data_IF_447135980983
#
_entry.id   IF_447135980983
#
_cell.length_a   1.000
_cell.length_b   1.000
_cell.length_c   1.000
_cell.angle_alpha   90.00
_cell.angle_beta   90.00
_cell.angle_gamma   90.00
#
_symmetry.space_group_name_H-M   'P 1'
#
loop_
_entity.id
_entity.type
_entity.pdbx_description
1 polymer ?
#
# COMPACT_ATOMS: atom_id res chain seq x y z
N UNK A 1 -34.13 31.83 47.98
CA UNK A 1 -34.30 31.87 46.25
C UNK A 1 -33.35 30.23 46.22
N UNK A 2 -34.40 29.73 45.75
CA UNK A 2 -33.69 27.80 45.15
C UNK A 2 -33.82 28.43 43.61
N UNK A 3 -32.95 28.06 42.72
CA UNK A 3 -32.78 27.43 41.53
C UNK A 3 -33.35 26.34 41.19
N UNK A 4 -34.21 26.36 39.91
CA UNK A 4 -35.03 26.01 38.73
C UNK A 4 -34.17 24.95 38.41
N UNK A 5 -34.53 23.54 38.61
CA UNK A 5 -33.60 22.58 37.52
C UNK A 5 -34.59 22.47 35.99
N UNK A 6 -33.91 22.45 34.75
CA UNK A 6 -34.32 22.24 33.91
C UNK A 6 -34.86 20.88 33.52
N UNK A 7 -36.60 20.15 32.93
CA UNK A 7 -36.35 18.94 32.80
C UNK A 7 -35.75 19.15 31.25
N UNK A 8 -35.34 18.11 30.66
CA UNK A 8 -34.70 17.83 29.04
C UNK A 8 -35.75 17.04 28.21
N UNK A 9 -35.88 16.99 26.77
CA UNK A 9 -37.04 16.53 26.62
C UNK A 9 -36.70 15.17 25.87
N UNK A 10 -35.22 14.47 26.24
CA UNK A 10 -35.43 13.20 25.68
C UNK A 10 -35.52 11.84 26.31
N UNK A 11 -36.30 10.90 25.64
CA UNK A 11 -36.49 9.56 26.63
C UNK A 11 -35.94 8.63 25.40
N UNK A 12 -35.06 8.20 25.52
CA UNK A 12 -33.79 7.14 24.91
C UNK A 12 -34.79 5.70 25.11
N UNK A 13 -35.11 5.57 24.01
CA UNK A 13 -35.82 4.00 23.88
C UNK A 13 -34.84 2.89 23.62
N UNK A 14 -34.97 2.26 24.93
CA UNK A 14 -33.85 1.11 24.72
C UNK A 14 -34.00 0.31 23.30
N UNK A 15 -32.74 0.09 22.49
CA UNK A 15 -32.96 -1.24 21.53
C UNK A 15 -32.55 -2.48 21.82
N UNK A 16 -33.18 -3.19 22.27
CA UNK A 16 -32.42 -4.54 22.16
C UNK A 16 -31.84 -4.73 21.30
N UNK A 17 -30.72 -5.44 21.02
CA UNK A 17 -29.54 -5.90 20.12
C UNK A 17 -30.57 -7.54 19.99
N UNK A 18 -30.59 -7.15 18.33
CA UNK A 18 -31.11 -8.51 17.87
C UNK A 18 -30.29 -9.73 17.76
N UNK A 19 -31.33 -10.81 18.31
CA UNK A 19 -30.59 -12.21 18.11
C UNK A 19 -29.85 -12.67 17.26
N UNK A 20 -28.43 -12.69 16.78
CA UNK A 20 -28.21 -13.19 15.51
C UNK A 20 -28.31 -14.69 15.77
N UNK A 21 -29.19 -15.32 15.02
CA UNK A 21 -30.02 -16.43 14.98
C UNK A 21 -29.03 -17.13 14.03
N UNK A 22 -27.86 -17.35 13.70
CA UNK A 22 -27.21 -17.88 12.73
C UNK A 22 -27.17 -19.86 13.03
N UNK A 23 -28.21 -20.60 11.99
CA UNK A 23 -28.32 -21.91 12.04
C UNK A 23 -26.80 -22.71 12.35
N UNK A 24 -26.66 -23.45 13.44
CA UNK A 24 -25.49 -24.09 13.27
C UNK A 24 -25.41 -25.42 12.41
N UNK A 25 -25.81 -25.88 12.38
CA UNK A 25 -26.14 -27.20 10.99
C UNK A 25 -25.47 -26.49 9.64
N UNK A 26 -26.55 -24.98 9.33
CA UNK A 26 -26.15 -24.28 8.21
C UNK A 26 -24.32 -24.10 8.29
N UNK A 27 -24.27 -23.20 8.90
CA UNK A 27 -22.76 -23.08 9.10
C UNK A 27 -21.71 -23.96 8.85
N UNK A 28 -21.62 -25.32 9.68
CA UNK A 28 -21.07 -26.60 9.77
C UNK A 28 -21.08 -27.04 8.08
N UNK A 29 -22.46 -27.01 6.98
CA UNK A 29 -22.52 -27.20 6.03
C UNK A 29 -21.39 -26.63 5.17
N UNK A 30 -21.36 -25.14 5.55
CA UNK A 30 -20.96 -23.93 5.07
C UNK A 30 -19.37 -24.73 5.10
N UNK A 31 -18.82 -24.58 6.40
CA UNK A 31 -17.76 -24.92 6.89
C UNK A 31 -16.77 -26.10 6.03
N UNK A 32 -17.90 -27.34 6.00
CA UNK A 32 -17.19 -28.43 5.47
C UNK A 32 -17.01 -28.59 3.49
N UNK A 33 -18.27 -27.70 3.27
CA UNK A 33 -17.74 -27.87 2.20
C UNK A 33 -16.96 -26.89 1.16
N UNK A 34 -16.67 -25.46 2.27
CA UNK A 34 -15.25 -24.90 2.27
C UNK A 34 -14.38 -25.86 2.22
N UNK A 35 -14.15 -26.87 3.06
CA UNK A 35 -13.04 -27.98 3.43
C UNK A 35 -12.72 -28.69 2.43
N UNK A 36 -13.77 -29.24 1.73
CA UNK A 36 -13.91 -30.14 0.99
C UNK A 36 -13.73 -29.99 -0.92
N UNK A 37 -13.97 -28.85 -0.71
CA UNK A 37 -14.15 -28.42 -2.53
C UNK A 37 -13.12 -27.57 -2.59
N UNK A 38 -11.82 -27.79 -1.37
CA UNK A 38 -10.44 -26.84 -1.72
C UNK A 38 -9.49 -27.38 -0.64
N UNK A 39 -8.89 -28.33 -1.73
CA UNK A 39 -7.60 -29.08 -1.19
C UNK A 39 -6.67 -27.95 -1.47
N UNK A 40 -5.77 -27.85 -0.20
CA UNK A 40 -4.50 -26.85 -0.40
C UNK A 40 -3.40 -26.65 -1.38
N UNK A 41 -3.52 -28.11 -1.66
CA UNK A 41 -2.42 -28.91 -2.78
C UNK A 41 -2.30 -28.74 -4.05
N UNK A 42 -3.54 -27.64 -4.34
CA UNK A 42 -3.53 -27.23 -5.63
C UNK A 42 -3.60 -25.60 -5.89
N UNK A 43 -3.19 -25.15 -4.58
CA UNK A 43 -3.37 -23.38 -4.66
C UNK A 43 -2.86 -22.84 -5.56
N UNK A 44 -1.10 -23.29 -5.85
CA UNK A 44 -0.47 -22.11 -6.70
C UNK A 44 -0.42 -22.76 -7.89
N UNK A 45 -1.02 -23.95 -8.47
CA UNK A 45 -1.37 -23.95 -10.10
C UNK A 45 -2.73 -23.05 -10.43
N UNK A 46 -3.76 -23.11 -8.94
CA UNK A 46 -5.14 -22.52 -9.50
C UNK A 46 -4.82 -20.82 -9.53
N UNK A 47 -3.63 -20.67 -8.79
CA UNK A 47 -3.38 -19.16 -8.66
C UNK A 47 -2.79 -18.94 -10.13
N UNK A 48 -1.72 -19.82 -10.78
CA UNK A 48 -1.25 -19.92 -11.90
C UNK A 48 -1.84 -19.21 -12.86
N UNK A 49 -3.39 -20.43 -12.86
CA UNK A 49 -4.81 -19.94 -13.79
C UNK A 49 -4.97 -19.06 -13.99
N UNK A 50 -4.95 -17.64 -13.00
CA UNK A 50 -5.23 -17.13 -12.97
C UNK A 50 -6.58 -16.71 -12.00
N UNK A 51 -7.12 -17.63 -11.43
CA UNK A 51 -8.35 -17.47 -10.41
C UNK A 51 -8.03 -16.49 -9.24
N UNK A 52 -8.79 -15.79 -9.09
CA UNK A 52 -8.88 -14.34 -7.94
C UNK A 52 -9.31 -15.41 -6.95
N UNK A 53 -9.75 -16.23 -6.34
CA UNK A 53 -10.56 -16.82 -5.41
C UNK A 53 -9.17 -17.40 -4.64
N UNK A 54 -8.06 -18.15 -5.68
CA UNK A 54 -6.49 -18.72 -5.24
C UNK A 54 -6.15 -17.45 -4.65
N UNK A 55 -6.33 -16.32 -5.57
CA UNK A 55 -5.16 -15.42 -5.30
C UNK A 55 -5.19 -14.40 -4.04
N UNK A 56 -6.70 -14.35 -3.57
CA UNK A 56 -6.99 -13.60 -2.59
C UNK A 56 -7.03 -14.64 -1.37
N UNK A 57 -6.75 -16.02 -1.54
CA UNK A 57 -6.12 -17.30 -0.40
C UNK A 57 -4.83 -17.16 -0.32
N UNK A 58 -4.02 -16.70 -1.41
CA UNK A 58 -2.71 -16.77 -1.20
C UNK A 58 -2.29 -15.37 -0.57
N UNK A 59 -2.91 -14.59 -0.81
CA UNK A 59 -2.39 -13.19 0.06
C UNK A 59 -2.57 -13.28 1.49
N UNK A 60 -3.76 -13.57 1.75
CA UNK A 60 -4.30 -14.51 3.14
C UNK A 60 -3.54 -15.10 4.09
N UNK A 61 -2.85 -15.67 3.09
CA UNK A 61 -1.98 -16.52 3.65
C UNK A 61 -0.53 -15.90 3.89
N UNK A 62 -0.29 -14.94 2.71
CA UNK A 62 1.28 -14.34 3.22
C UNK A 62 0.85 -13.16 4.43
N UNK A 63 -0.19 -13.09 4.47
CA UNK A 63 -0.59 -11.82 5.57
C UNK A 63 -1.13 -12.26 6.54
N UNK A 64 -1.03 -13.53 7.24
CA UNK A 64 -1.35 -14.30 8.41
C UNK A 64 -0.19 -14.45 9.04
N UNK A 65 -0.36 -14.17 10.47
CA UNK A 65 0.66 -14.05 11.50
C UNK A 65 1.22 -15.28 12.23
N UNK A 66 0.15 -16.33 11.76
CA UNK A 66 0.35 -17.71 12.61
C UNK A 66 1.50 -18.39 12.07
N UNK A 67 2.50 -18.72 13.00
CA UNK A 67 3.44 -19.44 12.79
C UNK A 67 3.64 -20.87 11.68
N UNK A 68 2.61 -21.77 11.67
CA UNK A 68 2.67 -22.99 10.75
C UNK A 68 1.58 -22.20 9.45
N UNK A 69 1.27 -21.14 9.13
CA UNK A 69 1.29 -20.53 8.23
C UNK A 69 2.23 -19.84 7.09
N UNK A 70 3.42 -19.23 7.73
CA UNK A 70 4.69 -19.09 7.65
C UNK A 70 5.26 -19.79 6.36
N UNK A 71 5.24 -21.28 6.74
CA UNK A 71 6.61 -22.19 5.48
C UNK A 71 5.45 -22.18 4.59
N UNK A 72 4.06 -22.84 4.63
CA UNK A 72 3.64 -22.64 3.39
C UNK A 72 3.42 -21.24 2.42
N UNK A 73 2.92 -19.83 3.25
CA UNK A 73 3.51 -18.82 2.55
C UNK A 73 4.49 -18.74 1.73
N UNK A 74 5.86 -19.33 2.12
CA UNK A 74 7.17 -18.86 1.54
C UNK A 74 7.02 -20.23 0.18
N UNK A 75 6.89 -21.16 0.56
CA UNK A 75 6.87 -22.24 -0.32
C UNK A 75 5.85 -21.81 -1.42
N UNK A 76 5.14 -20.85 -1.35
CA UNK A 76 3.36 -20.83 -2.42
C UNK A 76 4.52 -19.72 -3.06
N UNK A 77 5.63 -18.42 -2.33
CA UNK A 77 5.76 -17.62 -2.95
C UNK A 77 6.80 -18.08 -3.93
N UNK A 78 7.88 -19.12 -3.29
CA UNK A 78 8.90 -19.96 -4.25
C UNK A 78 8.35 -20.16 -5.23
N UNK A 79 7.58 -20.86 -5.07
CA UNK A 79 6.69 -21.41 -6.35
C UNK A 79 5.89 -20.49 -7.40
N UNK A 80 5.78 -19.18 -7.06
CA UNK A 80 5.30 -18.13 -7.91
C UNK A 80 5.82 -17.29 -8.56
N UNK A 81 7.58 -17.43 -8.33
CA UNK A 81 8.85 -16.54 -8.24
C UNK A 81 8.99 -16.52 -10.13
N UNK A 82 8.94 -17.53 -10.41
CA UNK A 82 9.56 -17.91 -12.02
C UNK A 82 8.72 -17.08 -12.86
N UNK A 83 6.98 -16.96 -12.21
CA UNK A 83 5.83 -16.29 -12.82
C UNK A 83 5.93 -14.82 -12.57
N UNK A 84 6.83 -14.59 -11.93
CA UNK A 84 7.01 -12.93 -11.55
C UNK A 84 7.51 -12.36 -12.65
N UNK A 85 7.40 -10.99 -12.16
CA UNK A 85 8.27 -9.40 -12.63
C UNK A 85 8.00 -9.46 -14.39
N UNK A 86 6.81 -9.66 -14.91
CA UNK A 86 6.08 -9.14 -15.97
C UNK A 86 5.23 -7.92 -15.98
N UNK A 87 5.01 -7.43 -14.68
CA UNK A 87 3.85 -6.31 -14.64
C UNK A 87 5.15 -4.94 -14.71
N UNK A 88 3.89 -4.09 -15.34
CA UNK A 88 4.41 -2.61 -14.90
C UNK A 88 3.66 -2.31 -13.44
N UNK A 89 4.48 -1.67 -12.43
CA UNK A 89 4.23 -1.26 -11.48
C UNK A 89 4.39 -0.17 -10.59
N UNK A 90 3.24 0.95 -10.74
CA UNK A 90 3.04 2.04 -10.56
C UNK A 90 2.67 2.36 -9.02
N UNK A 91 3.22 3.50 -8.30
CA UNK A 91 3.05 4.08 -6.87
C UNK A 91 2.16 5.42 -7.15
N UNK A 92 1.34 5.51 -6.59
CA UNK A 92 0.35 6.35 -6.79
C UNK A 92 0.33 6.94 -4.88
N UNK A 93 0.10 8.31 -5.29
CA UNK A 93 0.19 8.87 -3.82
C UNK A 93 -0.18 10.36 -4.11
N UNK A 94 -0.66 10.88 -3.23
CA UNK A 94 -1.48 12.42 -2.96
C UNK A 94 -2.11 12.74 -2.02
N UNK A 95 -2.34 13.92 -1.48
CA UNK A 95 -3.01 14.51 -0.55
C UNK A 95 -4.46 14.09 -0.46
N UNK A 96 -4.99 13.68 1.12
CA UNK A 96 -6.37 13.46 0.75
C UNK A 96 -6.95 14.43 0.03
N UNK A 97 -8.31 13.99 -0.29
CA UNK A 97 -8.96 14.83 -1.07
C UNK A 97 -8.78 14.95 -2.54
N UNK A 98 -7.01 14.99 -3.07
CA UNK A 98 -7.08 15.08 -4.60
C UNK A 98 -7.60 13.93 -5.59
N UNK A 99 -8.27 13.08 -5.22
CA UNK A 99 -9.14 12.51 -6.06
C UNK A 99 -8.61 11.15 -6.44
N UNK A 100 -7.90 10.61 -5.33
CA UNK A 100 -6.80 9.43 -5.83
C UNK A 100 -7.61 7.82 -6.24
N UNK A 101 -8.84 7.62 -5.29
CA UNK A 101 -9.34 6.65 -5.66
C UNK A 101 -10.53 6.71 -6.64
N UNK A 102 -10.75 7.61 -6.97
CA UNK A 102 -11.49 7.88 -8.05
C UNK A 102 -10.61 8.00 -9.11
N UNK A 103 -9.52 8.62 -9.03
CA UNK A 103 -8.35 8.56 -10.61
C UNK A 103 -7.56 7.06 -10.65
N UNK A 104 -7.43 6.19 -9.60
CA UNK A 104 -7.13 4.90 -9.54
C UNK A 104 -8.53 4.20 -10.32
N UNK A 105 -9.67 4.35 -9.95
CA UNK A 105 -10.94 3.77 -10.55
C UNK A 105 -11.36 3.76 -12.21
N UNK A 106 -11.09 5.31 -12.38
CA UNK A 106 -11.26 5.72 -13.64
C UNK A 106 -9.90 5.34 -14.42
N UNK A 107 -9.04 5.39 -13.99
CA UNK A 107 -7.36 4.88 -14.72
C UNK A 107 -7.57 3.35 -14.71
N UNK A 108 -7.83 2.60 -14.18
CA UNK A 108 -8.37 1.08 -13.80
C UNK A 108 -8.98 0.51 -14.85
N UNK A 109 -10.30 0.92 -14.69
CA UNK A 109 -11.10 0.98 -16.28
C UNK A 109 -10.43 1.12 -17.50
N UNK A 110 -10.05 2.38 -18.00
CA UNK A 110 -9.42 2.95 -18.95
C UNK A 110 -8.12 1.51 -19.19
N UNK A 111 -7.09 0.88 -18.62
CA UNK A 111 -6.81 0.16 -18.89
C UNK A 111 -7.31 -1.48 -18.96
N UNK A 112 -8.47 -1.61 -18.39
CA UNK A 112 -9.16 -2.64 -18.76
C UNK A 112 -9.34 -2.71 -20.14
N UNK A 113 -10.24 -1.29 -20.41
CA UNK A 113 -10.92 -1.28 -21.69
C UNK A 113 -9.28 -1.58 -22.82
N UNK A 114 -8.57 -1.15 -22.67
CA UNK A 114 -6.99 -1.66 -23.53
C UNK A 114 -6.54 -3.16 -23.33
N UNK A 115 -7.08 -4.19 -22.38
CA UNK A 115 -7.15 -5.31 -22.63
C UNK A 115 -5.92 -5.58 -21.57
N UNK A 116 -5.69 -5.42 -20.26
CA UNK A 116 -4.84 -5.55 -19.33
C UNK A 116 -5.60 -5.85 -18.38
N UNK A 117 -5.42 -6.50 -17.13
CA UNK A 117 -5.52 -7.05 -16.21
C UNK A 117 -4.31 -6.24 -15.37
N UNK A 118 -5.62 -5.72 -14.14
CA UNK A 118 -4.94 -4.96 -13.46
C UNK A 118 -5.41 -5.06 -11.62
N UNK A 119 -4.38 -5.06 -11.11
CA UNK A 119 -4.01 -5.48 -9.82
C UNK A 119 -4.29 -4.00 -8.92
N UNK A 120 -4.90 -3.98 -7.53
CA UNK A 120 -5.24 -2.65 -7.19
C UNK A 120 -4.55 -2.71 -5.91
N UNK A 121 -3.67 -2.83 -5.21
CA UNK A 121 -2.87 -2.98 -3.69
C UNK A 121 -2.67 -1.72 -2.90
N UNK A 122 -3.74 -1.67 -1.96
CA UNK A 122 -3.20 0.02 -0.93
C UNK A 122 -2.04 -0.54 0.00
N UNK A 123 -1.63 0.22 0.68
CA UNK A 123 -0.75 0.47 1.73
C UNK A 123 -0.74 1.67 2.77
N UNK A 124 -1.22 1.24 3.95
CA UNK A 124 -1.90 2.04 5.01
C UNK A 124 -0.78 1.45 6.69
N UNK A 125 -0.09 2.79 6.95
CA UNK A 125 0.76 2.86 7.72
C UNK A 125 0.07 2.90 9.32
N UNK A 126 -1.72 3.50 9.49
CA UNK A 126 -2.15 3.34 10.51
C UNK A 126 -3.10 1.98 10.37
N UNK A 127 -2.91 0.83 9.29
CA UNK A 127 -3.06 -0.48 9.55
C UNK A 127 -2.85 -1.08 11.19
N UNK A 128 -1.91 -0.38 11.23
CA UNK A 128 -1.14 -1.27 13.23
C UNK A 128 -2.32 -0.74 13.89
N UNK A 129 -3.11 0.31 13.95
CA UNK A 129 -4.04 0.23 14.59
C UNK A 129 -5.33 -0.78 14.68
N UNK A 130 -6.01 -0.58 13.54
CA UNK A 130 -7.11 -1.30 12.91
C UNK A 130 -6.96 -2.22 12.90
N UNK A 131 -6.54 -3.08 13.33
CA UNK A 131 -5.67 -4.24 12.65
C UNK A 131 -6.75 -4.60 11.10
N UNK A 132 -5.97 -3.97 10.36
CA UNK A 132 -6.19 -4.32 8.94
C UNK A 132 -7.74 -3.85 8.69
N UNK A 133 -7.75 -3.17 7.40
CA UNK A 133 -9.68 -2.94 6.80
C UNK A 133 -9.81 -3.88 5.90
N UNK A 134 -10.90 -4.86 6.72
CA UNK A 134 -11.86 -5.99 5.83
C UNK A 134 -12.71 -5.68 4.59
N UNK A 135 -13.14 -3.90 4.69
CA UNK A 135 -14.40 -3.57 3.59
C UNK A 135 -13.86 -1.95 3.64
N UNK A 136 -12.78 -1.30 3.89
CA UNK A 136 -12.99 0.01 3.80
C UNK A 136 -12.63 0.89 2.73
N UNK A 137 -11.42 0.12 2.21
CA UNK A 137 -10.99 0.29 0.75
C UNK A 137 -12.06 -0.04 -0.88
N UNK A 138 -12.47 -1.36 -0.01
CA UNK A 138 -13.35 -1.83 -1.34
C UNK A 138 -14.71 -0.81 -1.60
N UNK A 139 -15.26 0.26 -0.96
CA UNK A 139 -16.43 0.81 -1.35
C UNK A 139 -16.08 2.06 -1.90
N UNK A 140 -14.51 2.19 -2.42
CA UNK A 140 -14.34 3.61 -2.70
C UNK A 140 -13.84 3.66 -4.41
N UNK A 141 -14.20 1.98 -4.43
CA UNK A 141 -13.89 1.67 -6.47
C UNK A 141 -14.71 0.98 -6.69
N UNK A 142 -16.44 1.12 -6.80
CA UNK A 142 -17.52 0.46 -6.88
C UNK A 142 -17.22 0.14 -8.06
N UNK A 143 -16.81 0.49 -9.38
CA UNK A 143 -16.99 0.07 -11.07
C UNK A 143 -15.90 -1.21 -10.66
N UNK A 144 -14.71 -0.67 -10.44
CA UNK A 144 -13.08 -1.70 -10.84
C UNK A 144 -13.58 -2.81 -9.65
N UNK A 145 -14.20 -2.52 -8.78
CA UNK A 145 -14.23 -4.16 -8.14
C UNK A 145 -15.38 -5.42 -8.77
N UNK A 146 -16.06 -4.94 -9.60
CA UNK A 146 -16.93 -5.46 -10.20
C UNK A 146 -16.26 -6.01 -11.59
N UNK A 147 -15.19 -5.81 -11.90
CA UNK A 147 -14.74 -5.89 -13.24
C UNK A 147 -14.17 -6.94 -13.30
N UNK A 148 -13.81 -8.11 -14.06
CA UNK A 148 -13.62 -9.74 -14.66
C UNK A 148 -11.80 -9.31 -14.45
N UNK A 149 -11.54 -8.72 -14.78
CA UNK A 149 -9.90 -8.45 -15.10
C UNK A 149 -9.01 -7.58 -14.04
N UNK A 150 -10.13 -6.91 -12.75
CA UNK A 150 -9.42 -6.66 -11.95
C UNK A 150 -9.67 -7.29 -10.36
N UNK A 151 -8.26 -6.96 -10.02
CA UNK A 151 -8.27 -7.34 -8.64
C UNK A 151 -8.41 -6.36 -7.67
N UNK A 152 -8.53 -6.21 -6.26
CA UNK A 152 -8.37 -4.87 -5.36
C UNK A 152 -8.25 -5.36 -3.91
N UNK A 153 -7.10 -5.50 -3.38
CA UNK A 153 -6.85 -5.58 -2.05
C UNK A 153 -6.74 -4.37 -0.98
N UNK A 154 -7.34 -4.40 0.04
CA UNK A 154 -7.34 -3.22 1.08
C UNK A 154 -5.82 -3.38 1.58
N UNK A 155 -5.19 -2.54 2.61
CA UNK A 155 -3.95 -2.67 2.97
C UNK A 155 -4.25 -3.39 4.18
N UNK A 156 -2.65 -4.58 4.14
CA UNK A 156 -2.63 -6.01 4.60
C UNK A 156 -2.51 -4.92 6.56
N UNK A 157 -3.56 -6.08 7.39
CA UNK A 157 -2.68 -5.67 8.74
C UNK A 157 -0.92 -5.78 8.94
N UNK A 158 -0.40 -4.77 9.88
CA UNK A 158 0.71 -5.05 9.96
C UNK A 158 1.02 -4.69 12.03
N UNK A 159 2.04 -4.81 13.02
CA UNK A 159 2.21 -4.18 13.70
C UNK A 159 3.30 -3.07 13.57
N UNK A 160 3.66 -2.63 11.93
CA UNK A 160 4.96 -1.78 11.68
C UNK A 160 4.50 -1.55 10.12
N UNK A 161 4.88 -0.57 10.02
CA UNK A 161 4.85 0.02 8.52
C UNK A 161 5.96 -1.06 7.24
N UNK A 162 6.99 -1.73 7.98
CA UNK A 162 8.06 -2.52 7.79
C UNK A 162 7.14 -3.76 7.30
N UNK A 163 6.19 -4.60 8.07
CA UNK A 163 5.46 -5.22 8.01
C UNK A 163 4.56 -5.18 7.45
N UNK A 164 3.17 -4.04 6.88
CA UNK A 164 2.85 -4.19 5.81
C UNK A 164 3.32 -3.95 4.74
N UNK A 165 4.35 -3.61 4.28
CA UNK A 165 5.18 -3.55 3.09
C UNK A 165 5.92 -4.31 2.60
N UNK A 166 5.96 -5.48 3.61
CA UNK A 166 7.03 -6.53 3.54
C UNK A 166 5.40 -7.55 2.71
N UNK A 167 4.33 -7.93 3.16
CA UNK A 167 3.06 -8.32 2.74
C UNK A 167 2.49 -7.55 1.21
N UNK A 168 2.58 -6.43 1.19
CA UNK A 168 2.54 -5.73 0.22
C UNK A 168 3.49 -6.20 -1.15
N UNK A 169 4.46 -6.12 -1.06
CA UNK A 169 5.64 -6.75 -1.63
C UNK A 169 5.66 -8.10 -1.90
N UNK A 170 5.23 -9.41 -1.53
CA UNK A 170 4.87 -10.52 -1.61
C UNK A 170 3.64 -10.68 -2.18
N UNK A 171 2.61 -10.08 -2.14
CA UNK A 171 1.18 -9.69 -2.97
C UNK A 171 1.93 -9.34 -4.28
N UNK A 172 2.68 -8.86 -4.60
CA UNK A 172 3.21 -8.04 -5.91
C UNK A 172 3.34 -9.13 -7.05
N UNK A 173 4.21 -10.28 -5.99
CA UNK A 173 4.90 -11.64 -6.44
C UNK A 173 3.99 -12.69 -7.08
N UNK A 174 2.65 -12.20 -6.10
CA UNK A 174 0.75 -13.28 -6.66
C UNK A 174 0.58 -12.59 -7.52
N UNK A 175 0.58 -11.53 -7.77
CA UNK A 175 -0.37 -10.84 -8.60
C UNK A 175 0.59 -10.86 -9.78
N UNK A 176 1.40 -10.87 -10.00
CA UNK A 176 2.45 -10.98 -11.09
C UNK A 176 2.08 -12.37 -11.87
N UNK A 177 2.50 -13.27 -10.90
CA UNK A 177 2.39 -14.97 -11.27
C UNK A 177 1.02 -15.50 -11.79
N UNK A 178 0.02 -14.74 -11.22
CA UNK A 178 -1.43 -14.50 -11.87
C UNK A 178 -2.00 -14.07 -12.74
N UNK A 179 -0.71 -13.50 -13.45
CA UNK A 179 -1.13 -12.89 -14.95
C UNK A 179 -1.18 -11.44 -14.82
N UNK A 180 -1.06 -10.49 -13.60
CA UNK A 180 -1.81 -9.27 -13.79
C UNK A 180 -0.40 -8.81 -14.48
N UNK A 181 -0.72 -7.76 -15.42
CA UNK A 181 0.07 -6.79 -16.55
C UNK A 181 0.10 -5.56 -15.64
N UNK A 182 -0.55 -4.51 -14.89
CA UNK A 182 -0.67 -3.84 -14.16
C UNK A 182 -0.93 -3.69 -12.86
N UNK A 183 0.26 -3.64 -11.97
CA UNK A 183 -0.16 -3.37 -10.42
C UNK A 183 0.05 -1.80 -9.93
N UNK A 184 -1.12 -1.12 -9.60
CA UNK A 184 -1.44 -0.01 -9.32
C UNK A 184 -1.13 -0.22 -7.12
N UNK A 185 -0.12 0.52 -6.75
CA UNK A 185 -0.07 0.53 -5.14
C UNK A 185 0.07 1.99 -4.83
N UNK A 186 -1.29 1.89 -4.14
CA UNK A 186 -1.70 3.15 -3.69
C UNK A 186 -1.47 3.46 -1.94
N UNK A 187 -1.12 4.88 -1.96
CA UNK A 187 -0.65 4.94 -0.36
C UNK A 187 -1.98 5.69 0.44
N UNK A 188 -2.44 5.14 1.24
CA UNK A 188 -3.21 5.72 2.27
C UNK A 188 -3.01 6.19 3.27
N UNK A 189 -3.82 7.37 3.41
CA UNK A 189 -3.37 7.86 4.79
C UNK A 189 -2.27 8.76 4.77
N UNK A 190 -1.94 9.91 5.53
CA UNK A 190 -0.96 10.77 6.45
C UNK A 190 0.48 9.68 6.66
N UNK A 191 1.33 9.88 6.19
CA UNK A 191 2.60 9.08 6.73
C UNK A 191 4.07 8.69 5.49
N UNK A 192 4.73 8.32 6.32
CA UNK A 192 5.76 8.09 5.67
C UNK A 192 5.92 6.52 4.51
N UNK A 193 4.51 6.00 3.74
CA UNK A 193 4.00 5.25 3.40
C UNK A 193 5.00 5.76 1.50
N UNK A 194 5.12 6.35 1.08
CA UNK A 194 5.60 7.14 0.34
C UNK A 194 7.36 6.28 -0.41
N UNK A 195 8.02 6.92 0.40
CA UNK A 195 8.84 6.46 0.28
C UNK A 195 9.25 4.86 0.20
N UNK A 196 8.49 3.74 0.98
CA UNK A 196 8.28 2.49 1.29
C UNK A 196 7.47 1.97 -0.10
N UNK A 197 6.64 2.71 -1.07
CA UNK A 197 5.84 2.60 -2.05
C UNK A 197 6.68 2.73 -3.36
N UNK A 198 7.81 3.60 -2.86
CA UNK A 198 8.60 3.96 -4.34
C UNK A 198 9.45 2.93 -4.27
N UNK A 199 9.99 2.21 -3.44
CA UNK A 199 11.07 1.25 -2.96
C UNK A 199 10.44 0.10 -3.81
N UNK A 200 9.83 -0.64 -4.15
CA UNK A 200 8.86 -1.05 -4.27
C UNK A 200 7.57 -1.07 -6.06
N UNK A 201 8.02 -0.07 -6.65
CA UNK A 201 7.41 0.29 -8.05
C UNK A 201 8.49 0.43 -9.14
N UNK A 202 7.99 0.59 -10.43
CA UNK A 202 9.18 0.96 -11.74
C UNK A 202 8.73 2.36 -11.45
N UNK A 203 7.52 2.74 -11.50
CA UNK A 203 7.08 4.32 -11.54
C UNK A 203 6.20 4.99 -10.27
N UNK A 204 6.75 5.90 -10.18
CA UNK A 204 5.99 6.77 -9.13
C UNK A 204 5.28 8.19 -9.29
N UNK A 205 4.16 7.72 -9.59
CA UNK A 205 3.02 9.24 -9.82
C UNK A 205 2.03 9.81 -8.50
N UNK A 206 3.16 11.25 -8.79
CA UNK A 206 2.42 12.03 -7.65
C UNK A 206 0.94 12.61 -8.15
N UNK A 207 -0.18 12.54 -7.73
CA UNK A 207 -1.35 13.25 -7.98
C UNK A 207 -1.00 14.67 -6.98
N UNK A 208 -1.57 15.47 -7.45
CA UNK A 208 -1.70 17.19 -6.79
C UNK A 208 -2.67 17.55 -7.15
N UNK A 209 -3.48 18.80 -6.59
CA UNK A 209 -5.13 19.61 -6.90
C UNK A 209 -3.82 20.92 -7.38
N UNK A 210 -4.82 22.04 -8.23
CA UNK A 210 -4.46 23.32 -8.62
C UNK A 210 -4.57 24.18 -7.04
N UNK A 211 -4.51 25.10 -7.23
CA UNK A 211 -4.51 26.51 -6.24
C UNK A 211 -4.53 25.93 -5.03
N UNK A 212 -3.36 25.33 -4.37
CA UNK A 212 -3.29 24.87 -2.78
C UNK A 212 -2.28 25.23 -1.95
N UNK A 213 -2.71 27.00 -2.80
CA UNK A 213 -1.31 28.31 -1.73
C UNK A 213 -0.71 27.89 -2.83
N UNK A 214 1.03 28.15 -1.33
CA UNK A 214 2.31 28.09 -1.99
C UNK A 214 2.59 26.84 -2.68
N UNK A 215 2.40 26.33 -3.49
CA UNK A 215 2.25 25.06 -4.23
C UNK A 215 3.82 23.98 -4.01
N UNK A 216 4.44 24.60 -3.76
CA UNK A 216 6.04 24.11 -3.85
C UNK A 216 5.99 23.79 -2.46
N UNK A 217 5.77 25.02 -1.11
CA UNK A 217 5.96 24.96 0.37
C UNK A 217 5.61 23.97 1.05
N UNK A 218 4.07 23.32 0.26
CA UNK A 218 4.01 22.04 1.12
C UNK A 218 4.21 20.76 0.57
N UNK A 219 5.15 20.69 -0.17
CA UNK A 219 5.40 19.46 -0.49
C UNK A 219 6.94 18.75 0.18
N UNK A 220 6.75 18.09 1.01
CA UNK A 220 8.08 17.36 1.31
C UNK A 220 9.11 17.14 -0.15
N UNK A 221 10.22 18.30 0.07
CA UNK A 221 11.03 18.02 -1.41
C UNK A 221 11.40 16.88 -1.43
N UNK A 222 11.50 15.67 -0.89
CA UNK A 222 11.77 14.46 -0.87
C UNK A 222 10.49 13.62 -1.35
N UNK A 223 9.60 13.79 -1.66
CA UNK A 223 8.29 13.49 -2.85
C UNK A 223 8.22 14.08 -4.29
N UNK A 224 8.47 15.20 -4.61
CA UNK A 224 8.54 15.54 -5.50
C UNK A 224 9.96 14.84 -6.38
N UNK A 225 11.49 14.81 -5.52
CA UNK A 225 12.33 14.26 -5.82
C UNK A 225 12.06 12.56 -6.44
N UNK A 226 11.28 12.26 -6.12
CA UNK A 226 10.62 10.62 -6.16
C UNK A 226 9.75 10.63 -7.20
N UNK A 227 9.35 11.78 -7.78
CA UNK A 227 7.95 11.17 -8.83
C UNK A 227 8.87 11.30 -10.00
N UNK A 228 8.18 10.20 -10.94
CA UNK A 228 8.66 9.88 -12.05
C UNK A 228 7.31 10.98 -13.16
N UNK A 229 6.29 10.97 -12.58
CA UNK A 229 5.24 12.50 -12.75
C UNK A 229 4.71 13.03 -12.17
N UNK A 230 4.02 13.91 -12.21
CA UNK A 230 3.00 14.82 -11.60
C UNK A 230 2.05 15.06 -12.18
N UNK A 231 1.21 14.44 -11.98
CA UNK A 231 -0.83 14.56 -12.77
C UNK A 231 -1.31 15.82 -11.52
N UNK A 232 -1.60 16.77 -12.44
CA UNK A 232 -2.61 18.17 -11.73
C UNK A 232 -3.98 17.77 -12.01
N UNK A 233 -4.94 16.92 -11.01
CA UNK A 233 -5.87 16.12 -11.39
C UNK A 233 -6.92 17.08 -10.92
N UNK A 234 -8.71 17.03 -11.23
CA UNK A 234 -9.62 18.14 -11.51
C UNK A 234 -9.44 19.23 -12.58
N UNK A 235 -8.47 18.74 -13.71
CA UNK A 235 -8.56 19.93 -14.30
C UNK A 235 -10.12 19.88 -15.67
N UNK A 236 -11.16 20.08 -14.88
CA UNK A 236 -12.49 20.30 -15.56
C UNK A 236 -12.91 21.74 -14.63
N UNK A 237 -14.18 22.08 -15.57
CA UNK A 237 -14.78 23.48 -15.02
C UNK A 237 -13.83 24.72 -14.89
N UNK A 238 -14.24 25.39 -13.89
CA UNK A 238 -13.26 26.58 -13.92
C UNK A 238 -11.99 26.07 -13.16
N UNK A 239 -11.56 25.14 -13.14
CA UNK A 239 -10.04 24.78 -12.24
C UNK A 239 -9.12 24.54 -13.44
N UNK A 240 -10.03 24.54 -14.68
CA UNK A 240 -8.83 24.29 -15.84
C UNK A 240 -7.85 25.29 -16.35
N UNK A 241 -8.01 26.57 -15.79
CA UNK A 241 -6.93 27.48 -15.98
C UNK A 241 -6.11 27.22 -14.58
N UNK A 242 -6.42 27.24 -13.72
CA UNK A 242 -5.70 26.87 -12.41
C UNK A 242 -4.73 25.50 -12.97
N UNK A 243 -5.50 24.79 -13.16
CA UNK A 243 -4.63 23.43 -13.34
C UNK A 243 -3.79 23.60 -14.59
N UNK A 244 -3.70 24.00 -15.64
CA UNK A 244 -2.93 24.65 -16.48
C UNK A 244 -1.43 25.59 -16.08
N UNK A 245 -1.88 26.45 -15.07
CA UNK A 245 -1.10 27.43 -14.33
C UNK A 245 0.19 26.86 -13.41
N UNK A 246 -0.59 26.20 -12.33
CA UNK A 246 0.15 24.60 -11.73
C UNK A 246 1.24 23.66 -12.48
N UNK A 247 0.31 23.77 -13.80
CA UNK A 247 1.22 22.44 -14.99
C UNK A 247 3.05 23.31 -14.91
N UNK A 248 2.35 24.08 -15.32
CA UNK A 248 3.76 25.15 -15.99
C UNK A 248 4.43 25.12 -15.07
N UNK A 249 4.29 25.68 -13.55
CA UNK A 249 5.01 25.92 -12.24
C UNK A 249 5.37 25.01 -11.91
N UNK A 250 5.08 23.07 -11.78
CA UNK A 250 5.75 21.88 -11.98
C UNK A 250 6.38 22.03 -12.75
N UNK A 251 6.43 22.27 -14.46
CA UNK A 251 7.30 21.57 -15.28
C UNK A 251 8.76 22.59 -15.05
N UNK A 252 8.73 24.11 -14.61
CA UNK A 252 9.97 24.69 -14.55
C UNK A 252 10.45 24.12 -13.24
N UNK A 253 9.58 24.25 -11.87
CA UNK A 253 10.35 23.30 -11.07
C UNK A 253 11.31 22.00 -11.12
N UNK A 254 10.57 21.28 -11.99
CA UNK A 254 11.29 19.79 -12.08
C UNK A 254 12.45 19.75 -13.09
N UNK A 255 13.00 21.01 -14.06
CA UNK A 255 14.06 21.33 -14.87
C UNK A 255 15.25 21.70 -13.66
N UNK A 256 14.75 21.93 -12.26
CA UNK A 256 16.15 22.29 -11.29
C UNK A 256 16.29 20.89 -10.98
N UNK A 257 15.64 19.93 -11.01
CA UNK A 257 16.05 18.82 -10.44
C UNK A 257 16.96 18.16 -10.65
N UNK A 258 17.89 17.50 -10.32
CA UNK A 258 18.91 16.55 -11.38
C UNK A 258 18.15 15.36 -12.31
N UNK A 259 19.48 15.21 -13.02
CA UNK A 259 18.39 14.14 -13.62
C UNK A 259 18.35 12.85 -13.14
N UNK A 260 17.34 11.84 -13.37
CA UNK A 260 17.21 10.87 -12.67
C UNK A 260 18.31 9.75 -12.96
N UNK A 261 18.97 8.44 -12.33
CA UNK A 261 18.94 7.37 -13.03
C UNK A 261 18.73 7.36 -13.79
N UNK A 262 17.63 6.84 -13.90
CA UNK A 262 16.82 6.32 -15.29
C UNK A 262 16.83 6.97 -16.72
N UNK A 263 17.89 8.29 -16.51
CA UNK A 263 17.63 9.18 -17.65
C UNK A 263 16.09 9.80 -18.08
N UNK A 264 15.22 9.20 -17.13
CA UNK A 264 13.50 10.03 -17.42
C UNK A 264 14.04 11.22 -17.05
N UNK A 265 12.94 12.01 -17.73
CA UNK A 265 12.56 13.62 -17.85
C UNK A 265 11.44 13.78 -16.76
N UNK A 266 11.22 13.65 -15.26
CA UNK A 266 9.91 13.71 -14.71
C UNK A 266 8.95 14.69 -15.33
N UNK A 267 7.37 14.24 -15.96
CA UNK A 267 6.86 14.94 -16.77
C UNK A 267 5.45 15.78 -16.02
N UNK A 268 4.69 16.62 -16.35
CA UNK A 268 3.88 17.01 -15.94
C UNK A 268 2.18 17.10 -16.85
N UNK A 269 1.41 16.04 -15.78
CA UNK A 269 0.39 16.04 -16.96
C UNK A 269 -1.28 16.68 -16.23
N UNK A 270 -1.94 16.60 -17.01
CA UNK A 270 -3.48 16.97 -16.37
C UNK A 270 -4.24 16.15 -16.71
N UNK A 271 -5.35 15.83 -15.52
CA UNK A 271 -6.27 14.96 -15.46
C UNK A 271 -7.24 15.38 -14.77
N UNK A 272 -8.74 14.95 -15.40
CA UNK A 272 -9.96 15.06 -14.93
C UNK A 272 -10.08 13.85 -14.37
N UNK A 273 -9.78 12.79 -13.68
CA UNK A 273 -10.49 11.80 -13.03
C UNK A 273 -11.93 11.29 -13.24
N UNK A 274 -13.35 12.63 -12.71
CA UNK A 274 -14.76 12.43 -12.90
C UNK A 274 -14.70 12.02 -14.17
N UNK A 275 -14.49 13.31 -15.00
CA UNK A 275 -15.03 13.82 -16.24
C UNK A 275 -13.82 12.50 -17.49
N UNK A 276 -13.11 11.69 -17.03
CA UNK A 276 -12.06 10.66 -17.93
C UNK A 276 -11.18 11.62 -18.64
N UNK A 277 -10.81 12.58 -18.78
CA UNK A 277 -10.13 13.74 -19.22
C UNK A 277 -8.58 13.48 -19.04
N UNK A 278 -7.75 13.13 -20.18
CA UNK A 278 -6.43 13.03 -19.85
C UNK A 278 -5.99 11.98 -19.42
N UNK A 279 -6.43 10.62 -18.79
CA UNK A 279 -5.93 9.27 -18.39
C UNK A 279 -5.25 8.59 -19.43
N UNK A 280 -5.63 8.48 -20.68
CA UNK A 280 -4.78 8.43 -21.29
C UNK A 280 -3.60 9.08 -21.88
N UNK A 281 -3.47 10.13 -21.84
CA UNK A 281 -2.43 10.54 -21.89
C UNK A 281 -1.37 10.65 -20.68
N UNK A 282 -1.48 9.84 -19.51
CA UNK A 282 -1.17 9.52 -18.14
C UNK A 282 -0.46 8.46 -18.90
N UNK A 283 -1.51 7.30 -19.29
CA UNK A 283 -0.77 6.14 -19.35
C UNK A 283 0.10 6.08 -20.51
N UNK A 284 -0.12 6.79 -21.72
CA UNK A 284 1.00 7.27 -22.76
C UNK A 284 2.41 7.73 -22.34
N UNK A 285 2.24 8.54 -20.70
CA UNK A 285 3.69 8.84 -20.37
C UNK A 285 4.36 7.67 -19.64
N UNK A 286 3.47 6.64 -18.70
CA UNK A 286 4.05 5.66 -18.17
C UNK A 286 4.50 4.79 -19.60
N UNK A 287 4.00 4.33 -20.32
CA UNK A 287 4.50 3.79 -21.74
C UNK A 287 5.89 3.86 -22.08
N UNK A 288 6.27 5.58 -22.62
CA UNK A 288 6.80 6.22 -23.10
C UNK A 288 8.16 6.01 -22.01
N UNK A 289 7.84 6.25 -20.52
CA UNK A 289 8.66 5.91 -19.26
C UNK A 289 9.33 4.49 -19.49
N UNK A 290 8.36 3.58 -19.49
CA UNK A 290 8.24 1.95 -19.82
C UNK A 290 9.25 1.30 -21.04
N UNK A 291 9.23 1.88 -22.14
CA UNK A 291 9.89 2.07 -23.08
C UNK A 291 11.28 2.04 -22.69
N UNK A 292 11.50 3.35 -22.43
CA UNK A 292 12.75 4.20 -21.76
C UNK A 292 13.43 2.90 -20.98
N UNK A 293 12.98 2.73 -19.79
CA UNK A 293 13.44 2.26 -18.51
C UNK A 293 13.99 0.76 -19.18
N UNK A 294 13.31 0.16 -20.57
CA UNK A 294 13.78 -1.52 -20.64
C UNK A 294 15.09 -1.00 -21.74
N UNK A 295 14.83 -0.26 -22.85
CA UNK A 295 15.92 -0.02 -23.99
C UNK A 295 17.16 -0.09 -23.10
N UNK A 296 17.63 1.38 -22.45
CA UNK A 296 18.61 1.47 -21.28
C UNK A 296 19.20 0.41 -20.14
N UNK A 297 18.00 -0.24 -19.71
CA UNK A 297 18.37 -1.72 -18.90
C UNK A 297 18.11 -1.49 -17.58
N UNK A 298 17.25 0.51 -17.42
CA UNK A 298 17.36 0.65 -15.82
C UNK A 298 16.04 0.00 -14.84
N UNK A 299 14.63 -0.90 -16.38
CA UNK A 299 14.02 -1.56 -15.38
C UNK A 299 14.44 -2.72 -14.41
N UNK A 300 15.43 -3.59 -15.17
CA UNK A 300 15.98 -4.44 -14.60
C UNK A 300 16.70 -4.33 -13.60
N UNK A 301 17.69 -3.30 -13.57
CA UNK A 301 18.60 -2.59 -12.51
C UNK A 301 17.94 -2.20 -11.52
N UNK A 302 16.76 -1.26 -11.46
CA UNK A 302 15.93 -0.55 -10.59
C UNK A 302 15.40 -1.84 -9.63
N UNK A 303 14.88 -3.32 -10.24
CA UNK A 303 14.13 -4.00 -9.57
C UNK A 303 15.05 -4.85 -8.92
N UNK A 304 16.05 -4.86 -9.01
CA UNK A 304 17.74 -5.98 -8.27
C UNK A 304 17.88 -5.29 -7.06
N UNK A 305 17.85 -3.53 -7.25
CA UNK A 305 18.35 -3.13 -6.59
C UNK A 305 17.48 -2.73 -5.29
N UNK A 306 15.45 -2.56 -5.48
CA UNK A 306 14.66 -3.06 -4.76
C UNK A 306 14.68 -4.29 -4.18
N UNK A 307 15.31 -5.36 -4.86
CA UNK A 307 15.35 -6.39 -4.36
C UNK A 307 16.20 -6.49 -3.15
N UNK A 308 17.70 -5.89 -3.40
CA UNK A 308 18.19 -5.70 -2.78
C UNK A 308 17.99 -5.13 -1.19
N UNK A 309 17.21 -3.76 -1.65
CA UNK A 309 17.50 -3.31 -0.38
C UNK A 309 16.27 -4.24 0.76
N UNK A 310 15.15 -4.54 -0.34
CA UNK A 310 14.31 -5.48 0.67
C UNK A 310 15.10 -6.42 1.44
N UNK A 311 16.05 -7.38 1.13
CA UNK A 311 16.21 -8.29 2.16
C UNK A 311 16.97 -7.44 3.29
N UNK A 312 18.08 -6.57 2.61
CA UNK A 312 18.49 -5.60 4.24
C UNK A 312 17.19 -5.15 5.03
N UNK A 313 16.08 -4.52 4.35
CA UNK A 313 15.42 -4.14 5.82
C UNK A 313 14.14 -5.44 6.13
N UNK A 314 14.13 -6.83 5.28
CA UNK A 314 13.66 -7.84 6.56
C UNK A 314 14.81 -8.15 7.40
N UNK A 315 16.20 -8.41 7.46
CA UNK A 315 17.26 -8.74 7.90
C UNK A 315 16.56 -7.93 9.28
N UNK A 316 16.55 -6.47 9.03
CA UNK A 316 16.31 -5.20 10.00
C UNK A 316 15.26 -5.71 10.93
N UNK A 317 14.15 -6.05 10.43
CA UNK A 317 12.51 -6.14 10.79
C UNK A 317 12.88 -7.36 11.99
N UNK A 318 13.59 -8.34 11.43
CA UNK A 318 13.37 -9.86 12.02
C UNK A 318 14.52 -9.71 12.96
N UNK A 319 15.19 -8.85 13.20
CA UNK A 319 16.19 -8.53 14.55
C UNK A 319 15.15 -7.70 15.53
N UNK A 320 15.16 -6.45 14.61
CA UNK A 320 13.97 -5.99 15.84
C UNK A 320 12.76 -6.60 16.43
N UNK A 321 12.40 -7.43 15.42
CA UNK A 321 11.33 -8.54 15.85
C UNK A 321 12.09 -9.31 17.41
N UNK A 322 13.01 -10.04 16.95
CA UNK A 322 13.94 -11.02 17.79
C UNK A 322 14.22 -10.50 19.16
N UNK A 323 14.58 -8.79 18.76
CA UNK A 323 14.83 -8.23 20.38
C UNK A 323 13.95 -8.11 21.04
N UNK A 324 12.62 -7.53 20.45
CA UNK A 324 11.26 -6.98 21.01
C UNK A 324 10.64 -8.12 21.46
N UNK A 325 10.76 -9.23 21.10
CA UNK A 325 9.72 -10.29 21.71
C UNK A 325 10.55 -11.36 22.58
N UNK A 326 11.81 -10.82 23.15
CA UNK A 326 12.38 -11.79 23.55
C UNK A 326 12.21 -11.33 25.31
N UNK A 327 11.64 -12.17 26.47
CA UNK A 327 11.14 -11.88 27.22
C UNK A 327 11.94 -11.32 28.66
N UNK A 328 13.48 -11.35 28.36
CA UNK A 328 14.43 -10.85 29.25
C UNK A 328 14.34 -9.67 28.68
N UNK A 329 14.27 -9.09 27.22
CA UNK A 329 14.86 -7.91 27.04
C UNK A 329 13.62 -7.02 27.56
N UNK A 330 12.51 -7.30 26.97
CA UNK A 330 10.62 -7.02 27.55
C UNK A 330 11.18 -6.14 28.69
N UNK A 331 11.36 -6.89 29.93
CA UNK A 331 11.30 -6.65 31.40
C UNK A 331 13.01 -5.72 31.46
N UNK A 332 14.00 -5.82 31.06
CA UNK A 332 15.18 -5.14 31.04
C UNK A 332 14.73 -3.61 30.09
N UNK A 333 13.74 -3.79 29.26
CA UNK A 333 13.83 -1.95 28.53
C UNK A 333 12.83 -1.55 29.18
N UNK A 334 11.75 -2.31 30.27
CA UNK A 334 11.39 -1.44 31.04
C UNK A 334 11.56 -0.68 32.22
N UNK A 335 12.65 -1.74 32.93
CA UNK A 335 13.57 -0.89 33.47
C UNK A 335 14.79 0.43 32.96
N UNK A 336 15.50 0.22 31.91
CA UNK A 336 16.21 1.25 31.54
C UNK A 336 15.14 2.64 31.24
N UNK A 337 13.96 2.36 30.61
CA UNK A 337 13.26 3.67 30.20
C UNK A 337 12.85 4.67 31.87
N UNK A 338 12.48 3.51 32.67
CA UNK A 338 12.25 4.28 34.07
C UNK A 338 13.78 4.76 34.55
N UNK A 339 14.10 4.48 34.00
CA UNK A 339 15.90 4.87 34.46
C UNK A 339 16.05 6.37 33.74
N UNK A 340 15.24 6.03 32.36
CA UNK A 340 15.78 7.71 31.77
C UNK A 340 14.81 8.65 32.32
N UNK A 341 13.41 8.13 32.28
CA UNK A 341 12.10 9.06 32.63
C UNK A 341 12.98 9.98 34.32
N UNK A 342 13.46 9.14 35.27
CA UNK A 342 14.11 9.28 36.20
C UNK A 342 15.69 9.85 36.02
N UNK A 343 16.27 10.34 34.77
CA UNK A 343 17.20 11.24 34.20
C UNK A 343 19.11 10.43 34.60
N UNK A 344 18.49 9.18 35.47
CA UNK A 344 19.66 8.35 35.96
C UNK A 344 20.42 7.42 35.27
N UNK A 345 20.03 7.62 33.66
CA UNK A 345 20.64 7.28 32.43
C UNK A 345 20.50 7.99 31.17
N UNK A 346 21.66 8.23 30.30
CA UNK A 346 21.17 8.86 28.77
C UNK A 346 20.35 7.41 27.76
N UNK A 347 19.76 8.32 26.76
CA UNK A 347 18.69 7.03 26.04
C UNK A 347 19.97 6.29 25.16
N UNK A 348 20.84 6.73 25.12
CA UNK A 348 22.30 6.08 24.00
C UNK A 348 22.73 4.97 24.99
N UNK A 349 23.33 5.29 26.12
CA UNK A 349 23.83 4.45 27.66
C UNK A 349 22.81 3.24 27.69
N UNK A 350 21.60 3.40 28.09
CA UNK A 350 20.51 2.54 28.37
C UNK A 350 20.36 1.68 26.90
N UNK A 351 20.53 1.92 25.62
CA UNK A 351 20.09 1.00 24.15
C UNK A 351 21.80 0.34 24.32
N UNK A 352 23.12 1.03 24.20
CA UNK A 352 24.31 0.26 24.52
C UNK A 352 24.30 -0.97 25.15
N UNK A 353 24.01 -0.76 26.53
CA UNK A 353 23.50 -1.61 27.63
C UNK A 353 22.94 -2.49 27.08
N UNK A 354 21.23 -2.66 26.53
CA UNK A 354 20.57 -3.10 25.87
C UNK A 354 21.08 -4.35 24.90
N UNK A 355 21.37 -3.72 24.54
CA UNK A 355 21.97 -4.48 23.01
C UNK A 355 23.05 -5.59 23.28
N UNK A 356 24.33 -4.68 24.37
CA UNK A 356 25.01 -5.79 24.77
C UNK A 356 24.44 -7.20 25.64
N UNK A 357 23.78 -7.11 26.22
CA UNK A 357 22.74 -7.75 26.69
C UNK A 357 21.36 -8.75 26.09
N UNK A 358 21.56 -8.32 24.79
CA UNK A 358 20.80 -9.30 23.63
C UNK A 358 21.83 -10.21 23.23
N UNK A 359 22.98 -9.45 22.91
CA UNK A 359 24.04 -10.51 22.01
C UNK A 359 24.31 -11.65 22.72
N UNK A 360 24.40 -11.00 24.67
CA UNK A 360 25.06 -12.22 25.15
C UNK A 360 23.75 -13.45 25.47
N UNK A 361 22.42 -13.28 25.20
CA UNK A 361 21.49 -13.76 25.17
C UNK A 361 21.54 -15.04 24.06
N UNK A 362 22.54 -14.64 22.85
CA UNK A 362 21.43 -14.94 21.25
C UNK A 362 22.78 -16.07 20.88
#
# INVERSE_FOLDING_TARGET
MSKQKHQSALNESGSKPGTINVNPNSAQKIRASRKSKFSEENLLQQLLDGNKTALGRAITLIESNQFSHREKAQQLLEGALPYSQKSIRIGITGVPGVGKSTFIESFGSYLIEKGKKVAVLAVDPSSSVSHGSILGDKTRMENLVTEENAFIRPSASGSSLGGVAKKTRESIILCEAAGFDVILIETVGVGQSETTVHSMTDFFLLLKLAGAGDELQGIKRGIIEMADAIVINKADGDNIKAAREAKLEFNRALQLYPSKESGWKPKVALSSALEQIGIDSVWKLIKEFEKLGKENGFFLKNRKEQNKFWLLQTINEHLKNRFYQNPVMKNELKIQLKAIENNKVTAFAAADLLIKKFENLA
#
